data_IF_368546645449
#
_entry.id   IF_368546645449
#
_cell.length_a   1.000
_cell.length_b   1.000
_cell.length_c   1.000
_cell.angle_alpha   90.00
_cell.angle_beta   90.00
_cell.angle_gamma   90.00
#
_symmetry.space_group_name_H-M   'P 1'
#
loop_
_entity.id
_entity.type
_entity.pdbx_description
1 polymer ?
#
# COMPACT_ATOMS: atom_id res chain seq x y z
N UNK A 1 -32.47 -16.59 -18.88
CA UNK A 1 -30.93 -16.20 -18.46
C UNK A 1 -31.05 -15.00 -17.98
N UNK A 2 -31.29 -14.50 -16.88
CA UNK A 2 -31.41 -12.99 -16.39
C UNK A 2 -30.11 -12.46 -15.76
N UNK A 3 -29.76 -11.10 -17.23
CA UNK A 3 -28.81 -10.62 -16.89
C UNK A 3 -28.72 -10.38 -15.21
N UNK A 4 -28.08 -10.79 -14.40
CA UNK A 4 -27.84 -10.10 -13.17
C UNK A 4 -27.00 -8.77 -13.53
N UNK A 5 -28.38 -7.58 -12.78
CA UNK A 5 -27.27 -6.02 -13.28
C UNK A 5 -26.28 -5.90 -12.26
N UNK A 6 -25.15 -5.54 -13.21
CA UNK A 6 -23.97 -4.70 -12.50
C UNK A 6 -24.62 -3.79 -10.93
N UNK A 7 -24.08 -4.29 -9.68
CA UNK A 7 -24.61 -2.69 -8.53
C UNK A 7 -23.78 -1.71 -9.64
N UNK A 8 -24.43 -0.55 -9.90
CA UNK A 8 -23.94 0.56 -9.51
C UNK A 8 -22.95 1.03 -8.72
N UNK A 9 -22.20 1.74 -9.15
CA UNK A 9 -21.04 2.70 -8.57
C UNK A 9 -21.73 3.35 -7.39
N UNK A 10 -21.25 3.04 -6.10
CA UNK A 10 -21.43 3.89 -4.96
C UNK A 10 -20.36 5.06 -4.31
N UNK A 11 -19.35 5.53 -5.12
CA UNK A 11 -18.11 5.80 -4.98
C UNK A 11 -18.58 7.21 -3.94
N UNK A 12 -18.13 7.48 -2.85
CA UNK A 12 -18.41 8.55 -1.68
C UNK A 12 -17.37 9.35 -1.71
N UNK A 13 -16.17 8.85 -2.61
CA UNK A 13 -15.02 10.28 -2.68
C UNK A 13 -14.97 10.35 -4.32
N UNK A 14 -14.61 11.96 -4.62
CA UNK A 14 -14.88 12.18 -6.53
C UNK A 14 -13.33 11.69 -6.81
N UNK A 15 -13.36 10.54 -7.90
CA UNK A 15 -12.24 10.28 -8.79
C UNK A 15 -11.52 11.19 -9.87
N UNK A 16 -11.23 12.44 -8.48
CA UNK A 16 -10.31 13.02 -8.30
C UNK A 16 -8.43 12.51 -8.82
N UNK A 17 -7.78 12.72 -9.23
CA UNK A 17 -6.45 12.40 -9.37
C UNK A 17 -5.42 13.45 -9.05
N UNK A 18 -4.78 14.26 -8.91
CA UNK A 18 -3.56 14.93 -8.63
C UNK A 18 -2.58 14.53 -9.05
N UNK A 19 -1.75 15.67 -10.15
CA UNK A 19 -0.65 15.14 -10.41
C UNK A 19 0.79 15.23 -9.90
N UNK A 20 0.71 15.86 -8.90
CA UNK A 20 1.69 16.44 -7.80
C UNK A 20 1.34 16.09 -5.91
N UNK A 21 2.83 15.79 -5.87
CA UNK A 21 2.98 15.46 -4.15
C UNK A 21 3.66 16.79 -3.34
N UNK A 22 2.59 17.38 -2.74
CA UNK A 22 2.53 18.64 -2.23
C UNK A 22 1.53 19.21 -0.66
N UNK A 23 2.03 20.44 -0.23
CA UNK A 23 1.12 19.98 1.35
C UNK A 23 -0.63 20.07 0.90
N UNK A 24 -1.01 20.35 -0.51
CA UNK A 24 -2.62 20.66 -0.57
C UNK A 24 -3.21 19.48 -1.07
N UNK A 25 -2.34 19.10 -2.08
CA UNK A 25 -3.01 17.54 -2.50
C UNK A 25 -2.77 16.40 -1.32
N UNK A 26 -1.81 16.41 -0.60
CA UNK A 26 -1.68 16.20 0.98
C UNK A 26 -3.21 15.76 1.86
N UNK A 27 -3.09 17.12 1.90
CA UNK A 27 -4.32 17.42 2.83
C UNK A 27 -5.70 17.36 2.08
N UNK A 28 -5.93 17.68 0.38
CA UNK A 28 -7.11 17.11 0.38
C UNK A 28 -7.10 15.68 0.12
N UNK A 29 -6.50 14.55 0.10
CA UNK A 29 -6.00 13.49 -0.16
C UNK A 29 -6.67 12.85 1.17
N UNK A 30 -6.09 13.56 2.35
CA UNK A 30 -6.48 13.14 3.81
C UNK A 30 -7.54 13.24 4.18
N UNK A 31 -8.08 14.61 3.66
CA UNK A 31 -9.64 14.62 3.56
C UNK A 31 -10.93 14.25 2.35
N UNK A 32 -10.30 12.95 2.01
CA UNK A 32 -10.77 12.29 1.16
C UNK A 32 -11.58 13.15 0.32
N UNK A 33 -11.20 14.46 -0.19
CA UNK A 33 -11.46 15.29 -1.51
C UNK A 33 -11.09 15.05 -3.27
N UNK A 34 -9.97 14.32 -2.94
CA UNK A 34 -9.69 14.03 -4.06
C UNK A 34 -9.12 12.09 -4.08
N UNK A 35 -9.22 11.13 -4.86
CA UNK A 35 -9.07 9.66 -4.78
C UNK A 35 -7.88 9.28 -4.78
N UNK A 36 -7.11 9.83 -5.31
CA UNK A 36 -5.57 9.52 -5.44
C UNK A 36 -4.52 10.94 -5.90
N UNK A 37 -3.43 10.53 -5.37
CA UNK A 37 -2.30 11.66 -6.42
C UNK A 37 -1.27 10.31 -6.58
N UNK A 38 -1.18 10.46 -7.97
CA UNK A 38 -0.42 10.05 -9.38
C UNK A 38 0.89 10.72 -10.03
N UNK A 39 2.08 10.78 -9.22
CA UNK A 39 3.09 11.52 -9.32
C UNK A 39 4.00 10.40 -10.75
N UNK A 40 3.75 10.86 -11.71
CA UNK A 40 4.12 10.02 -12.94
C UNK A 40 6.03 10.29 -12.56
N UNK A 41 6.81 9.11 -12.93
CA UNK A 41 8.30 9.60 -12.98
C UNK A 41 9.15 9.94 -11.75
N UNK A 42 8.52 9.47 -10.64
CA UNK A 42 8.96 10.03 -9.21
C UNK A 42 10.21 9.42 -9.10
N UNK A 43 10.71 8.34 -9.32
CA UNK A 43 11.72 7.49 -9.25
C UNK A 43 12.44 7.46 -10.28
N UNK A 44 13.59 7.34 -10.82
CA UNK A 44 14.56 6.90 -11.86
C UNK A 44 14.12 5.89 -12.55
N UNK A 45 13.30 5.31 -13.59
CA UNK A 45 12.89 3.90 -13.94
C UNK A 45 13.99 3.23 -13.97
N UNK A 46 14.99 3.42 -14.94
CA UNK A 46 16.03 2.26 -14.65
C UNK A 46 16.69 2.02 -13.67
N UNK A 47 16.24 2.60 -12.12
CA UNK A 47 17.03 2.43 -11.37
C UNK A 47 16.11 1.70 -10.51
N UNK A 48 14.81 1.92 -10.49
CA UNK A 48 13.50 1.06 -10.34
C UNK A 48 13.60 -0.69 -10.52
N UNK A 49 14.07 -0.86 -12.13
CA UNK A 49 13.55 -1.76 -12.89
C UNK A 49 14.91 -2.97 -12.61
N UNK A 50 16.05 -2.14 -12.53
CA UNK A 50 17.22 -2.96 -12.09
C UNK A 50 17.22 -3.68 -10.27
N UNK A 51 16.25 -2.80 -9.91
CA UNK A 51 16.57 -3.51 -8.67
C UNK A 51 15.58 -4.36 -8.14
N UNK A 52 14.17 -4.31 -9.32
CA UNK A 52 12.83 -5.32 -9.96
C UNK A 52 13.98 -6.35 -10.02
N UNK A 53 14.81 -6.63 -10.94
CA UNK A 53 15.16 -8.29 -11.27
C UNK A 53 15.64 -8.73 -9.71
N UNK A 54 16.71 -7.85 -8.95
CA UNK A 54 17.07 -8.60 -7.74
C UNK A 54 16.08 -9.20 -6.78
N UNK A 55 14.79 -8.39 -6.62
CA UNK A 55 13.90 -8.78 -5.83
C UNK A 55 13.04 -9.79 -6.05
N UNK A 56 13.01 -10.45 -7.84
CA UNK A 56 12.14 -11.33 -8.07
C UNK A 56 13.24 -12.85 -7.59
N UNK A 57 14.27 -13.04 -7.27
CA UNK A 57 15.44 -13.89 -6.66
C UNK A 57 16.13 -13.72 -5.36
N UNK A 58 15.17 -12.75 -4.47
CA UNK A 58 15.95 -12.26 -2.81
C UNK A 58 15.60 -13.29 -2.06
N UNK A 59 16.67 -13.89 -1.38
CA UNK A 59 16.73 -14.44 -0.31
C UNK A 59 16.10 -14.44 0.48
N UNK A 60 15.20 -12.68 0.97
CA UNK A 60 14.27 -12.96 2.19
C UNK A 60 12.67 -12.82 0.99
N UNK A 61 12.07 -13.40 -0.23
CA UNK A 61 11.52 -13.10 -0.86
C UNK A 61 10.64 -14.28 0.28
N UNK A 62 9.59 -14.14 0.80
CA UNK A 62 8.31 -14.84 0.82
C UNK A 62 7.45 -14.81 0.43
N UNK A 63 5.94 -15.12 1.26
CA UNK A 63 4.74 -14.92 0.91
C UNK A 63 3.31 -14.99 1.73
N UNK A 64 1.93 -13.91 1.02
CA UNK A 64 1.11 -13.71 1.82
C UNK A 64 0.68 -15.29 2.94
N UNK A 65 0.64 -14.83 4.26
CA UNK A 65 0.37 -16.12 5.01
C UNK A 65 -1.40 -15.76 5.19
N UNK A 66 -2.05 -15.13 4.37
CA UNK A 66 -4.07 -14.92 4.25
C UNK A 66 -3.87 -15.71 2.89
N UNK A 67 -5.40 -16.37 3.22
CA UNK A 67 -5.50 -17.41 1.68
C UNK A 67 -5.46 -16.55 0.20
N UNK A 68 -6.26 -15.39 0.38
CA UNK A 68 -6.23 -14.82 -0.93
C UNK A 68 -4.78 -14.19 -1.41
N UNK A 69 -4.32 -13.44 -0.56
CA UNK A 69 -3.08 -12.82 -1.04
C UNK A 69 -1.68 -13.83 -0.53
N UNK A 70 -2.10 -14.85 0.08
CA UNK A 70 -0.61 -15.73 -0.37
C UNK A 70 0.04 -16.21 -1.45
N UNK A 71 -0.88 -15.58 -2.63
CA UNK A 71 0.17 -15.88 -4.03
C UNK A 71 1.00 -14.56 -4.47
N UNK A 72 1.01 -14.06 -3.53
CA UNK A 72 1.88 -12.40 -3.61
C UNK A 72 3.14 -12.59 -2.78
N UNK A 73 3.85 -12.42 -3.18
CA UNK A 73 5.33 -12.56 -2.99
C UNK A 73 5.58 -11.19 -2.27
N UNK A 74 7.06 -11.47 -0.61
CA UNK A 74 7.27 -9.93 -0.08
C UNK A 74 8.42 -10.31 0.36
N UNK A 75 9.19 -9.29 0.24
CA UNK A 75 10.75 -9.26 1.07
C UNK A 75 10.82 -8.12 2.11
N UNK A 76 10.90 -9.04 3.39
CA UNK A 76 10.69 -8.55 4.78
C UNK A 76 9.42 -8.19 5.03
N UNK A 77 9.24 -8.67 6.21
CA UNK A 77 7.71 -8.65 6.77
C UNK A 77 6.68 -7.48 7.42
N UNK A 78 5.74 -7.27 6.04
CA UNK A 78 5.23 -6.22 6.95
C UNK A 78 4.02 -6.55 8.20
N UNK A 79 3.74 -5.56 8.53
CA UNK A 79 3.05 -5.59 10.19
C UNK A 79 1.72 -6.60 10.18
N UNK A 80 1.44 -6.73 9.05
CA UNK A 80 -0.39 -7.05 9.09
C UNK A 80 0.45 -9.08 9.19
N UNK A 81 1.56 -9.42 9.18
CA UNK A 81 1.67 -11.00 9.34
C UNK A 81 1.95 -11.18 11.15
N UNK A 82 1.85 -10.12 11.83
CA UNK A 82 1.83 -10.03 13.18
C UNK A 82 0.43 -10.32 13.76
N UNK A 83 -0.41 -10.05 12.83
CA UNK A 83 -1.83 -9.71 13.57
C UNK A 83 -2.21 -10.36 14.81
N UNK A 84 -2.13 -9.97 16.08
CA UNK A 84 -2.77 -10.62 17.45
C UNK A 84 -1.57 -11.41 17.88
N UNK A 85 -0.38 -11.50 17.27
CA UNK A 85 0.60 -12.80 17.80
C UNK A 85 1.63 -11.91 17.76
N UNK A 86 2.35 -11.60 19.43
CA UNK A 86 3.11 -11.42 20.76
C UNK A 86 4.76 -11.56 20.02
N UNK A 87 4.36 -13.06 19.72
CA UNK A 87 6.21 -13.46 19.16
C UNK A 87 6.44 -13.08 17.79
N UNK A 88 5.53 -13.08 16.62
CA UNK A 88 5.17 -12.64 15.54
C UNK A 88 5.61 -10.74 15.53
N UNK A 89 5.00 -10.13 16.46
CA UNK A 89 4.92 -8.74 16.55
C UNK A 89 6.26 -8.15 17.03
N UNK A 90 6.71 -9.32 18.25
CA UNK A 90 8.05 -9.23 18.78
C UNK A 90 9.74 -9.13 17.33
N UNK A 91 9.19 -10.33 17.00
CA UNK A 91 10.36 -10.40 15.76
C UNK A 91 9.91 -9.31 14.83
N UNK A 92 8.74 -9.06 14.48
CA UNK A 92 9.03 -7.42 12.95
C UNK A 92 9.68 -6.68 13.63
N UNK A 93 9.09 -5.66 14.65
CA UNK A 93 9.81 -4.91 15.41
C UNK A 93 11.46 -4.94 16.06
N UNK A 94 12.29 -6.37 16.27
CA UNK A 94 13.29 -6.44 16.56
C UNK A 94 13.72 -6.71 14.90
N UNK A 95 13.53 -6.83 14.00
CA UNK A 95 14.39 -7.03 12.48
C UNK A 95 13.83 -5.63 11.90
N UNK A 96 13.20 -4.88 12.61
CA UNK A 96 12.86 -3.56 11.69
C UNK A 96 13.80 -2.39 11.17
N UNK A 97 14.73 -2.36 11.95
CA UNK A 97 16.36 -1.35 11.44
C UNK A 97 16.40 -2.11 10.42
N UNK A 98 17.09 -3.45 11.02
CA UNK A 98 17.60 -3.91 10.10
C UNK A 98 17.12 -4.19 8.47
N UNK A 99 16.17 -4.40 8.23
CA UNK A 99 15.37 -4.52 6.99
C UNK A 99 15.24 -3.34 6.19
N UNK A 100 15.16 -1.85 7.05
CA UNK A 100 15.35 -0.95 6.38
C UNK A 100 16.68 -0.74 5.77
N UNK A 101 18.26 -1.24 6.56
CA UNK A 101 19.43 -1.05 5.48
C UNK A 101 19.23 -2.45 4.87
N UNK A 102 19.11 -3.51 4.64
CA UNK A 102 18.99 -4.47 3.63
C UNK A 102 18.13 -3.68 2.62
N UNK A 103 17.11 -3.17 2.81
CA UNK A 103 16.55 -2.67 1.66
C UNK A 103 17.65 -1.69 1.07
N UNK A 104 18.32 -0.53 1.27
CA UNK A 104 18.74 0.73 1.59
C UNK A 104 19.84 0.29 0.68
N UNK A 105 20.67 -1.11 0.87
CA UNK A 105 21.45 -1.66 0.68
C UNK A 105 21.24 -2.12 -0.89
N UNK A 106 20.12 -2.67 -1.63
CA UNK A 106 19.66 -3.08 -2.72
C UNK A 106 19.50 -1.37 -3.77
N UNK A 107 19.23 -0.75 -2.70
CA UNK A 107 19.38 0.23 -3.82
C UNK A 107 20.60 1.56 -4.21
N UNK A 108 21.48 1.05 -3.08
CA UNK A 108 23.07 1.65 -3.00
C UNK A 108 23.36 2.11 -4.57
N UNK A 109 24.08 2.99 -4.91
CA UNK A 109 24.11 3.87 -4.32
C UNK A 109 23.34 5.26 -4.36
N UNK A 110 21.72 4.56 -4.54
CA UNK A 110 20.71 5.78 -4.74
C UNK A 110 19.83 5.52 -2.94
N UNK A 111 19.44 6.28 -2.99
CA UNK A 111 18.01 6.30 -1.47
C UNK A 111 17.17 5.94 -2.14
N UNK A 112 16.48 4.87 -0.98
CA UNK A 112 14.95 3.89 -1.88
C UNK A 112 14.04 5.38 -2.11
N UNK A 113 13.06 4.66 -2.65
CA UNK A 113 11.80 5.10 -3.18
C UNK A 113 11.03 5.66 -1.74
N UNK A 114 10.88 4.87 -1.02
CA UNK A 114 10.38 5.29 0.50
C UNK A 114 11.13 5.88 1.04
N UNK A 115 12.50 6.19 1.18
CA UNK A 115 13.41 7.14 2.01
C UNK A 115 12.82 8.43 1.10
N UNK A 116 12.85 8.43 0.10
CA UNK A 116 12.60 10.00 -0.38
C UNK A 116 11.14 10.13 -0.54
N UNK A 117 9.60 9.28 -0.29
CA UNK A 117 8.53 9.51 0.04
C UNK A 117 8.26 9.85 1.99
N UNK A 118 9.13 9.21 2.37
CA UNK A 118 9.66 9.83 3.84
C UNK A 118 9.62 11.35 4.51
N UNK A 119 10.75 11.29 3.42
CA UNK A 119 11.50 13.13 3.31
C UNK A 119 10.38 14.27 3.03
N UNK A 120 9.90 14.01 1.81
CA UNK A 120 8.93 14.47 1.17
C UNK A 120 7.45 14.85 2.04
N UNK A 121 7.39 14.14 2.17
CA UNK A 121 6.11 13.43 3.62
C UNK A 121 6.52 14.36 4.48
N UNK A 122 7.74 14.44 5.19
CA UNK A 122 8.10 15.34 6.65
C UNK A 122 8.32 16.63 5.98
N UNK A 123 8.51 17.07 4.92
CA UNK A 123 8.47 18.61 4.30
C UNK A 123 6.94 19.05 4.00
N UNK A 124 6.15 18.26 3.35
CA UNK A 124 4.94 19.02 2.81
C UNK A 124 3.98 18.52 3.59
N UNK A 125 3.89 17.85 5.11
CA UNK A 125 2.73 17.63 6.21
C UNK A 125 3.62 18.90 7.06
N UNK A 126 2.15 19.72 7.13
CA UNK A 126 1.92 20.66 8.15
C UNK A 126 2.87 20.27 9.56
N UNK A 127 2.29 19.00 9.95
CA UNK A 127 2.75 18.51 11.09
C UNK A 127 4.29 17.68 11.41
N UNK A 128 4.59 17.92 9.99
CA UNK A 128 6.17 16.46 9.35
C UNK A 128 5.46 15.21 9.62
N UNK A 129 6.37 14.46 9.71
CA UNK A 129 6.26 12.94 9.81
C UNK A 129 7.04 12.36 10.09
N UNK A 130 7.11 11.10 10.54
CA UNK A 130 7.96 9.80 11.34
C UNK A 130 7.77 8.65 11.22
N UNK A 131 8.77 7.78 11.41
CA UNK A 131 8.38 6.40 11.54
C UNK A 131 7.82 6.12 12.58
N UNK A 132 6.55 4.94 12.49
CA UNK A 132 5.85 5.15 13.55
C UNK A 132 5.92 4.18 14.71
N UNK A 133 5.92 4.09 15.90
CA UNK A 133 6.44 3.70 16.87
C UNK A 133 4.98 2.36 17.55
N UNK A 134 4.81 1.61 17.52
CA UNK A 134 4.20 0.53 18.73
C UNK A 134 4.43 0.23 19.69
N UNK A 135 4.12 0.49 20.95
CA UNK A 135 4.80 -0.01 22.10
C UNK A 135 6.18 0.49 22.57
N UNK A 136 6.12 1.82 21.61
CA UNK A 136 7.59 2.57 21.99
C UNK A 136 8.84 1.92 21.11
N UNK A 137 8.39 0.60 20.35
CA UNK A 137 9.28 -0.03 19.56
C UNK A 137 8.98 0.51 18.11
N UNK A 138 9.97 0.45 16.84
CA UNK A 138 10.51 0.69 15.58
C UNK A 138 9.30 0.19 14.82
N UNK A 139 8.31 0.41 13.73
CA UNK A 139 8.11 0.06 12.96
C UNK A 139 9.21 -0.30 11.77
N UNK A 140 9.20 -1.35 10.87
CA UNK A 140 9.54 -1.63 9.56
C UNK A 140 8.71 -0.34 8.51
N UNK A 141 9.43 0.12 7.37
CA UNK A 141 8.78 0.38 6.67
C UNK A 141 9.76 0.50 4.93
N UNK A 142 8.76 0.90 3.96
CA UNK A 142 9.43 0.16 2.50
C UNK A 142 8.96 -1.56 1.97
N UNK A 143 7.94 -2.05 2.47
CA UNK A 143 8.08 -3.32 1.99
C UNK A 143 8.20 -3.63 0.71
N UNK A 144 8.75 -4.56 -0.03
CA UNK A 144 8.58 -4.92 -1.86
C UNK A 144 7.64 -5.95 -1.55
N UNK A 145 6.40 -5.86 -2.78
CA UNK A 145 5.43 -6.86 -3.01
C UNK A 145 5.93 -7.36 -4.29
N UNK A 146 6.07 -8.27 -4.28
CA UNK A 146 6.22 -9.27 -5.91
C UNK A 146 5.03 -9.88 -6.21
N UNK A 147 4.46 -9.42 -7.26
CA UNK A 147 3.46 -10.61 -7.78
C UNK A 147 3.90 -10.90 -9.89
N UNK A 148 3.89 -12.05 -9.10
CA UNK A 148 4.56 -13.28 -10.03
C UNK A 148 3.14 -13.36 -11.35
N UNK A 149 3.52 -13.51 -12.49
CA UNK A 149 2.60 -13.04 -14.16
C UNK A 149 1.38 -14.72 -14.00
N UNK A 150 0.51 -14.18 -14.11
CA UNK A 150 -0.45 -15.41 -14.09
C UNK A 150 -1.31 -15.80 -12.61
N UNK A 151 -0.41 -16.03 -11.67
CA UNK A 151 -1.01 -16.50 -10.88
C UNK A 151 -0.77 -15.78 -9.20
N UNK A 152 -0.60 -14.55 -9.23
CA UNK A 152 -0.74 -13.63 -8.27
C UNK A 152 -1.95 -13.00 -8.43
N UNK A 153 -2.93 -12.62 -7.38
CA UNK A 153 -3.90 -12.22 -7.03
C UNK A 153 -4.08 -11.16 -5.72
N UNK A 154 -4.68 -10.22 -6.00
CA UNK A 154 -5.19 -9.07 -5.32
C UNK A 154 -6.43 -8.33 -5.19
N UNK A 155 -7.08 -9.45 -4.27
CA UNK A 155 -8.36 -9.15 -4.73
C UNK A 155 -8.76 -7.98 -3.53
N UNK A 156 -10.30 -7.37 -3.96
CA UNK A 156 -10.62 -5.77 -3.43
C UNK A 156 -10.72 -6.22 -1.70
N UNK A 157 -9.93 -5.85 -1.19
CA UNK A 157 -9.80 -5.39 0.35
C UNK A 157 -9.45 -3.67 0.82
N UNK A 158 -9.34 -3.93 1.97
CA UNK A 158 -9.38 -2.42 2.63
C UNK A 158 -7.94 -2.81 3.42
N UNK A 159 -7.23 -1.81 3.87
CA UNK A 159 -5.82 -1.85 5.03
C UNK A 159 -6.02 -0.99 5.87
N UNK A 160 -6.34 -1.91 7.66
CA UNK A 160 -6.58 -0.89 8.43
C UNK A 160 -5.36 -1.48 9.91
N UNK A 161 -4.19 -0.17 9.93
CA UNK A 161 -4.26 -0.57 11.32
C UNK A 161 -4.86 -1.02 12.35
N UNK A 162 -5.63 -0.68 13.15
CA UNK A 162 -6.80 -0.57 14.31
C UNK A 162 -7.42 -1.59 14.32
N UNK A 163 -7.48 -2.19 12.63
CA UNK A 163 -8.17 -3.55 12.89
C UNK A 163 -6.94 -4.71 12.94
N UNK A 164 -5.61 -4.21 13.13
CA UNK A 164 -4.45 -5.36 13.35
C UNK A 164 -3.98 -5.22 14.78
N UNK A 165 -3.96 -4.22 15.50
CA UNK A 165 -3.45 -3.82 16.38
C UNK A 165 -4.36 -2.48 17.31
N UNK A 166 -3.81 -3.01 18.75
CA UNK A 166 -4.44 -2.18 19.99
C UNK A 166 -3.33 -1.13 20.60
N UNK A 167 -2.26 -0.72 19.73
CA UNK A 167 -1.43 -0.06 20.36
C UNK A 167 -1.81 1.31 20.48
N UNK A 168 -1.32 1.90 21.71
CA UNK A 168 -2.11 3.42 22.43
C UNK A 168 -1.67 4.22 21.03
N UNK A 169 -0.21 3.92 20.67
CA UNK A 169 0.17 4.99 19.26
C UNK A 169 -0.84 5.17 18.17
N UNK A 170 -1.72 4.26 18.20
CA UNK A 170 -2.78 4.28 16.94
C UNK A 170 -4.04 5.36 17.20
N UNK A 171 -4.07 5.72 18.60
CA UNK A 171 -5.45 6.41 19.21
C UNK A 171 -5.33 7.88 18.49
N UNK A 172 -6.34 7.55 17.59
CA UNK A 172 -6.55 9.49 16.79
C UNK A 172 -6.40 9.16 15.65
N UNK A 173 -5.86 8.27 14.91
CA UNK A 173 -5.64 7.91 13.49
C UNK A 173 -7.23 8.36 12.63
N UNK A 174 -7.58 9.44 11.89
CA UNK A 174 -8.62 10.21 11.73
C UNK A 174 -8.47 9.27 9.49
N UNK A 175 -7.27 8.78 9.35
CA UNK A 175 -6.99 8.32 8.07
C UNK A 175 -5.93 7.54 8.03
N UNK A 176 -6.13 6.69 7.10
CA UNK A 176 -4.73 5.61 6.77
C UNK A 176 -4.53 5.88 4.91
N UNK A 177 -3.36 6.33 4.48
CA UNK A 177 -3.24 6.39 3.27
C UNK A 177 -1.92 5.17 3.29
N UNK A 178 -1.79 4.63 1.97
CA UNK A 178 -0.80 3.90 1.16
C UNK A 178 -0.43 4.75 0.24
N UNK A 179 1.29 4.57 0.04
CA UNK A 179 2.32 5.10 -1.03
C UNK A 179 3.02 4.29 -1.74
N UNK A 180 2.05 3.67 -2.79
CA UNK A 180 2.95 2.50 -3.80
C UNK A 180 3.72 3.49 -4.74
N UNK A 181 5.27 2.70 -4.41
CA UNK A 181 6.48 3.31 -5.49
C UNK A 181 6.74 1.82 -6.09
N UNK A 182 6.44 1.95 -7.72
CA UNK A 182 6.15 1.21 -8.55
C UNK A 182 7.85 1.02 -9.03
N UNK A 183 8.39 -0.40 -8.94
CA UNK A 183 9.71 -0.93 -9.75
C UNK A 183 9.37 -1.52 -10.94
N UNK A 184 8.34 -2.36 -11.16
CA UNK A 184 8.46 -2.89 -12.40
C UNK A 184 7.07 -2.96 -12.29
N UNK A 185 6.43 -2.59 -13.45
CA UNK A 185 5.13 -3.23 -14.11
C UNK A 185 4.85 -4.08 -15.28
N UNK A 186 3.44 -4.86 -15.29
CA UNK A 186 3.06 -5.54 -16.79
C UNK A 186 2.68 -4.41 -17.58
N UNK A 187 3.26 -4.94 -18.93
CA UNK A 187 2.16 -3.96 -20.33
C UNK A 187 0.51 -4.09 -20.06
N UNK A 188 0.22 -5.73 -19.50
CA UNK A 188 -1.35 -6.01 -19.47
C UNK A 188 -1.47 -6.61 -18.18
N UNK A 189 -2.53 -5.89 -17.30
CA UNK A 189 -2.69 -6.14 -15.92
C UNK A 189 -2.16 -5.14 -14.99
N UNK A 190 -2.09 -5.57 -13.67
CA UNK A 190 -1.60 -4.98 -13.04
C UNK A 190 -1.96 -3.67 -12.10
N UNK A 191 -2.93 -3.40 -12.95
CA UNK A 191 -3.88 -1.81 -12.65
C UNK A 191 -4.13 -2.56 -11.33
N UNK A 192 -4.18 -0.72 -10.59
CA UNK A 192 -4.68 -0.01 -9.39
C UNK A 192 -6.09 -0.08 -9.46
N UNK A 193 -7.14 -0.81 -8.91
CA UNK A 193 -9.01 -0.35 -9.00
C UNK A 193 -8.82 0.22 -7.60
N UNK A 194 -9.59 1.12 -7.72
CA UNK A 194 -10.20 2.15 -6.29
C UNK A 194 -11.81 2.19 -6.66
N UNK A 195 -12.33 1.70 -5.41
CA UNK A 195 -13.64 2.33 -5.32
C UNK A 195 -14.26 2.98 -5.05
N UNK A 196 -13.37 4.03 -4.45
CA UNK A 196 -14.07 5.15 -3.72
C UNK A 196 -14.82 4.99 -3.12
N UNK A 197 -14.61 3.83 -1.71
CA UNK A 197 -15.58 3.95 -0.62
C UNK A 197 -15.33 3.12 -0.01
N UNK A 198 -15.98 3.16 1.65
CA UNK A 198 -15.31 2.15 2.56
C UNK A 198 -15.87 0.89 1.63
N UNK A 199 -15.57 -0.06 2.87
CA UNK A 199 -16.26 -1.49 2.80
C UNK A 199 -17.10 -1.51 3.81
N UNK A 200 -18.49 -1.89 3.25
CA UNK A 200 -19.51 -2.05 3.89
C UNK A 200 -19.59 -3.00 5.29
N UNK A 201 -20.36 -3.11 6.20
CA UNK A 201 -20.15 -3.89 7.72
C UNK A 201 -19.52 -5.35 7.24
N UNK A 202 -20.58 -6.00 6.23
CA UNK A 202 -20.46 -7.04 5.75
C UNK A 202 -19.30 -7.55 4.98
N UNK A 203 -18.84 -6.58 4.40
CA UNK A 203 -17.76 -6.76 3.22
C UNK A 203 -16.69 -7.05 4.70
N UNK A 204 -16.45 -6.07 5.52
CA UNK A 204 -15.48 -5.78 6.41
C UNK A 204 -15.05 -7.50 7.27
N UNK A 205 -16.26 -8.12 7.68
CA UNK A 205 -16.66 -9.34 8.17
C UNK A 205 -15.46 -10.25 7.14
N UNK A 206 -16.60 -9.92 5.75
CA UNK A 206 -15.70 -11.22 4.99
C UNK A 206 -13.66 -10.77 4.64
N UNK A 207 -13.55 -9.73 4.63
CA UNK A 207 -11.98 -9.52 4.11
C UNK A 207 -11.23 -9.63 5.04
N UNK A 208 -11.76 -9.72 6.64
CA UNK A 208 -10.72 -9.86 7.91
C UNK A 208 -10.46 -11.45 7.74
N UNK A 209 -11.40 -12.28 7.55
CA UNK A 209 -11.46 -14.11 7.30
C UNK A 209 -10.95 -14.35 6.06
N UNK A 210 -10.69 -13.94 5.21
CA UNK A 210 -10.25 -14.19 3.97
C UNK A 210 -9.37 -13.50 3.19
N UNK A 211 -9.07 -11.96 3.30
CA UNK A 211 -8.41 -11.24 3.05
C UNK A 211 -8.49 -10.86 1.31
N UNK A 212 -9.79 -10.79 1.06
CA UNK A 212 -10.58 -9.84 0.02
C UNK A 212 -11.86 -10.04 -0.19
N UNK A 213 -12.96 -9.76 -1.22
CA UNK A 213 -13.83 -9.77 -1.73
C UNK A 213 -13.55 -11.12 -2.61
N UNK A 214 -14.53 -11.10 -3.55
CA UNK A 214 -14.90 -11.88 -4.96
C UNK A 214 -15.10 -10.67 -6.18
N UNK A 215 -14.16 -10.54 -7.01
CA UNK A 215 -14.24 -9.52 -7.99
C UNK A 215 -15.38 -9.33 -8.60
N UNK A 216 -16.80 -10.23 -8.79
CA UNK A 216 -17.67 -10.82 -9.30
C UNK A 216 -18.75 -10.42 -8.17
N UNK A 217 -18.64 -9.89 -6.74
CA UNK A 217 -18.96 -9.95 -6.03
C UNK A 217 -19.59 -8.42 -5.36
N UNK A 218 -18.16 -7.50 -6.12
CA UNK A 218 -18.23 -5.69 -5.90
C UNK A 218 -18.56 -5.35 -7.09
N UNK A 219 -19.20 -3.80 -7.06
CA UNK A 219 -19.23 -3.33 -8.49
C UNK A 219 -18.58 -2.76 -9.08
N UNK A 220 -18.67 -2.56 -10.23
CA UNK A 220 -16.85 -1.79 -10.93
C UNK A 220 -16.12 -0.65 -10.43
N UNK A 221 -15.06 -0.30 -10.42
CA UNK A 221 -14.24 0.28 -9.80
C UNK A 221 -14.35 1.76 -10.31
N UNK A 222 -14.82 3.10 -9.51
CA UNK A 222 -14.70 4.26 -9.90
C UNK A 222 -13.44 5.02 -10.50
N UNK A 223 -12.14 4.40 -10.52
CA UNK A 223 -11.54 4.84 -10.36
C UNK A 223 -9.94 3.58 -11.08
N UNK A 224 -9.79 3.67 -12.08
CA UNK A 224 -8.52 2.39 -12.28
C UNK A 224 -6.92 3.60 -12.67
N UNK A 225 -6.10 2.91 -12.35
CA UNK A 225 -4.99 3.48 -12.43
C UNK A 225 -4.10 2.41 -13.14
N UNK A 226 -3.38 2.58 -14.00
CA UNK A 226 -2.31 1.78 -14.87
C UNK A 226 -1.05 2.48 -14.30
N UNK A 227 -0.21 2.05 -13.74
CA UNK A 227 1.24 3.25 -13.79
C UNK A 227 2.75 2.27 -14.19
N UNK A 228 3.53 2.98 -14.11
CA UNK A 228 4.69 2.95 -15.13
C UNK A 228 5.69 2.58 -13.82
N UNK A 229 7.02 1.55 -14.25
CA UNK A 229 8.03 1.64 -13.61
C UNK A 229 8.76 3.38 -13.34
N UNK A 230 8.78 3.87 -12.07
CA UNK A 230 9.06 5.01 -11.10
C UNK A 230 8.14 5.64 -11.07
N UNK A 231 6.80 5.20 -11.17
CA UNK A 231 5.79 6.38 -10.81
C UNK A 231 5.38 6.28 -9.16
N UNK A 232 4.90 6.73 -8.48
CA UNK A 232 4.12 6.74 -7.06
C UNK A 232 2.96 7.24 -7.25
N UNK A 233 2.05 6.33 -6.18
CA UNK A 233 0.61 6.56 -5.86
C UNK A 233 0.15 6.14 -4.75
N UNK A 234 -0.24 7.62 -4.31
CA UNK A 234 -0.82 7.43 -3.57
C UNK A 234 -2.77 7.75 -3.30
N UNK A 235 -3.19 6.81 -2.25
CA UNK A 235 -4.37 6.95 -2.13
C UNK A 235 -5.02 6.66 -0.48
N UNK A 236 -6.01 6.48 0.12
CA UNK A 236 -6.60 6.08 1.47
C UNK A 236 -6.92 4.46 1.10
N UNK A 237 -5.90 3.81 2.18
CA UNK A 237 -5.91 2.32 2.07
C UNK A 237 -7.66 2.09 2.63
N UNK A 238 -7.97 2.45 2.81
CA UNK A 238 -9.76 2.21 4.11
C UNK A 238 -10.66 1.89 3.22
N UNK A 239 -10.17 3.07 1.88
CA UNK A 239 -11.29 2.59 1.11
C UNK A 239 -10.84 0.92 0.07
N UNK A 240 -11.96 0.77 -0.34
CA UNK A 240 -11.99 -0.63 -1.32
C UNK A 240 -11.24 -0.24 -2.04
N UNK A 241 -10.16 -1.71 -2.73
CA UNK A 241 -8.89 -1.63 -3.66
C UNK A 241 -8.80 -2.62 -3.87
N UNK A 242 -8.25 -2.99 -4.96
CA UNK A 242 -7.56 -4.22 -5.74
C UNK A 242 -6.21 -3.77 -6.83
N UNK A 243 -5.65 -5.11 -7.38
CA UNK A 243 -5.01 -4.87 -7.81
C UNK A 243 -5.40 -6.40 -9.72
N UNK A 244 -5.19 -6.16 -10.55
CA UNK A 244 -5.59 -7.07 -12.00
C UNK A 244 -4.48 -7.55 -11.94
N UNK A 245 -4.30 -9.05 -12.18
CA UNK A 245 -3.82 -9.65 -12.21
C UNK A 245 -2.60 -9.27 -13.27
N UNK A 246 -1.16 -9.59 -12.98
CA UNK A 246 -0.09 -8.57 -14.50
C UNK A 246 -0.15 -10.57 -15.31
N UNK A 247 -0.28 -9.84 -16.31
CA UNK A 247 -0.19 -10.86 -17.30
C UNK A 247 1.25 -11.38 -18.12
N UNK A 248 1.94 -10.38 -18.43
CA UNK A 248 2.83 -10.44 -19.44
C UNK A 248 4.19 -10.31 -18.41
N UNK A 249 3.88 -9.76 -17.30
CA UNK A 249 5.27 -9.88 -16.62
C UNK A 249 5.34 -9.44 -15.21
N UNK A 250 5.96 -9.36 -14.41
CA UNK A 250 5.88 -9.04 -12.86
C UNK A 250 5.62 -8.00 -12.58
N UNK A 251 4.61 -7.76 -11.82
CA UNK A 251 4.20 -6.50 -11.04
C UNK A 251 5.48 -6.13 -9.51
N UNK A 252 6.10 -5.36 -9.67
CA UNK A 252 7.08 -5.14 -8.10
C UNK A 252 6.80 -3.81 -7.62
N UNK A 253 6.45 -3.71 -6.50
CA UNK A 253 6.19 -2.26 -5.99
C UNK A 253 6.50 -2.24 -4.56
N UNK A 254 7.10 -0.72 -4.03
CA UNK A 254 7.39 -0.86 -2.33
C UNK A 254 6.32 0.09 -2.19
N UNK A 255 6.15 -0.46 -1.44
CA UNK A 255 4.74 0.15 -0.55
C UNK A 255 5.08 0.43 0.91
N UNK A 256 4.21 1.70 1.36
CA UNK A 256 4.18 2.39 2.57
C UNK A 256 2.95 3.00 3.28
N UNK A 257 2.40 2.46 4.17
CA UNK A 257 0.94 2.76 5.00
C UNK A 257 1.55 3.95 5.77
N UNK A 258 0.48 5.09 5.79
CA UNK A 258 1.02 6.22 6.73
C UNK A 258 -0.82 6.91 6.95
N UNK A 259 -0.22 6.75 8.64
CA UNK A 259 -1.48 6.90 9.40
C UNK A 259 -1.41 8.93 9.16
N UNK A 260 -2.56 9.26 9.24
CA UNK A 260 -3.03 10.74 9.48
C UNK A 260 -3.82 10.73 11.16
N UNK A 261 -3.58 12.09 11.41
CA UNK A 261 -3.79 11.99 12.40
C UNK A 261 -4.67 13.74 12.57
N UNK A 262 -4.05 14.29 11.95
CA UNK A 262 -4.94 15.89 11.48
C UNK A 262 -3.68 16.70 10.77
N UNK A 263 -3.76 17.79 10.33
CA UNK A 263 -2.72 18.11 9.52
C UNK A 263 -1.77 19.25 10.93
N UNK A 264 -2.11 19.24 11.89
CA UNK A 264 -1.29 19.96 13.08
C UNK A 264 -0.33 18.51 14.07
N UNK A 265 -0.76 17.44 13.79
CA UNK A 265 -0.08 16.12 14.20
C UNK A 265 1.01 15.84 13.20
N UNK A 266 2.05 15.06 13.46
CA UNK A 266 2.64 14.44 12.43
C UNK A 266 2.11 13.25 11.90
N UNK A 267 2.19 13.13 10.74
CA UNK A 267 2.27 11.74 9.64
C UNK A 267 2.96 10.78 10.14
N UNK A 268 2.42 9.31 10.63
CA UNK A 268 3.42 8.11 10.99
C UNK A 268 3.03 7.05 10.00
N UNK A 269 4.88 6.69 9.84
CA UNK A 269 4.34 5.48 8.56
C UNK A 269 5.02 4.33 8.88
N UNK A 270 4.97 2.99 8.24
CA UNK A 270 5.18 1.86 8.67
C UNK A 270 4.70 1.04 7.30
N UNK A 271 4.81 -0.32 7.37
CA UNK A 271 4.89 -1.50 6.33
C UNK A 271 4.33 -2.68 7.28
#
# INVERSE_FOLDING_TARGET
METLARPQSQATVPAVVAHELNTDTLLKLAAREIGAIHVKGFYPKAVAEKVADYAIDHPKLGHYNKKYTSSVGRICMPHIDSEWNEEAARKYHSEAVENIHDLRSMFAPYATPADQVRLLLQEFWPGGANIQRLHGRTCFVGAIRVFRPSTSKFYPHHDRIDEESNAPELEGIVEQLVANMYLRTPTEGGDLQLWLRDPSEDEKVLIRDVEGLLPESVESPALVLHPDAGDLIIFSSRMLHAVTPSRDNHRIGMAAFIGCYGPHRPLAYWS
#
